data_IF_427202207281
#
_entry.id   IF_427202207281
#
_cell.length_a   1.000
_cell.length_b   1.000
_cell.length_c   1.000
_cell.angle_alpha   90.00
_cell.angle_beta   90.00
_cell.angle_gamma   90.00
#
_symmetry.space_group_name_H-M   'P 1'
#
loop_
_entity.id
_entity.type
_entity.pdbx_description
1 polymer ?
#
# COMPACT_ATOMS: atom_id res chain seq x y z
N UNK A 1 -11.91 7.66 20.30
CA UNK A 1 -11.33 7.75 19.00
C UNK A 1 -11.90 6.35 17.90
N UNK A 2 -12.58 7.17 16.73
CA UNK A 2 -13.09 5.97 15.85
C UNK A 2 -12.33 5.14 15.16
N UNK A 3 -12.44 4.00 14.97
CA UNK A 3 -11.40 2.93 14.02
C UNK A 3 -10.81 3.72 12.91
N UNK A 4 -11.48 4.35 12.09
CA UNK A 4 -11.31 5.06 10.68
C UNK A 4 -10.14 6.55 11.51
N UNK A 5 -10.36 6.82 12.64
CA UNK A 5 -9.46 7.97 13.16
C UNK A 5 -8.39 7.42 13.59
N UNK A 6 -8.13 6.40 14.28
CA UNK A 6 -7.01 5.88 14.56
C UNK A 6 -6.35 5.30 13.03
N UNK A 7 -6.56 4.91 12.26
CA UNK A 7 -5.78 4.14 10.84
C UNK A 7 -5.24 5.54 9.97
N UNK A 8 -6.13 6.43 10.15
CA UNK A 8 -5.66 7.98 10.06
C UNK A 8 -4.63 8.25 10.28
N UNK A 9 -4.34 8.60 12.21
CA UNK A 9 -3.58 8.87 12.85
C UNK A 9 -2.43 7.73 12.35
N UNK A 10 -2.12 6.22 12.66
CA UNK A 10 -1.41 5.71 12.39
C UNK A 10 -0.75 5.90 11.19
N UNK A 11 -1.32 6.34 9.82
CA UNK A 11 -0.74 6.85 8.94
C UNK A 11 0.16 7.82 8.84
N UNK A 12 -0.27 8.88 9.65
CA UNK A 12 0.26 10.08 9.82
C UNK A 12 1.84 9.82 10.66
N UNK A 13 1.44 8.96 11.21
CA UNK A 13 2.60 8.92 12.75
C UNK A 13 3.77 8.42 11.39
N UNK A 14 3.48 7.49 10.58
CA UNK A 14 4.05 6.50 9.87
C UNK A 14 4.79 7.54 8.82
N UNK A 15 4.12 8.62 8.07
CA UNK A 15 4.87 9.81 7.03
C UNK A 15 5.16 10.49 7.83
N UNK A 16 5.06 10.62 9.12
CA UNK A 16 5.88 11.99 9.77
C UNK A 16 7.12 11.33 10.24
N UNK A 17 7.51 10.31 11.00
CA UNK A 17 8.40 9.26 11.30
C UNK A 17 9.28 9.24 10.19
N UNK A 18 9.05 8.89 8.35
CA UNK A 18 9.73 9.04 7.60
C UNK A 18 10.55 10.00 7.26
N UNK A 19 10.28 11.37 8.02
CA UNK A 19 10.80 12.63 7.89
C UNK A 19 12.52 12.73 8.63
N UNK A 20 12.51 12.08 9.43
CA UNK A 20 13.52 11.55 10.00
C UNK A 20 14.85 10.40 8.76
N UNK A 21 14.24 10.12 7.99
CA UNK A 21 15.22 9.12 7.17
C UNK A 21 15.54 10.18 6.00
N UNK A 22 15.21 11.31 5.64
CA UNK A 22 14.97 12.15 4.81
C UNK A 22 16.93 12.50 4.07
N UNK A 23 17.81 12.12 5.20
CA UNK A 23 19.16 12.56 4.74
C UNK A 23 19.96 11.16 4.28
N UNK A 24 19.10 9.95 5.06
CA UNK A 24 19.89 8.45 4.12
C UNK A 24 19.15 8.26 3.16
N UNK A 25 17.66 8.81 3.07
CA UNK A 25 16.96 8.42 1.27
C UNK A 25 17.86 9.83 0.13
N UNK A 26 18.34 10.64 0.82
CA UNK A 26 18.80 11.66 -0.36
C UNK A 26 20.22 10.91 -0.91
N UNK A 27 21.35 10.80 0.64
CA UNK A 27 22.56 9.84 0.11
C UNK A 27 22.04 8.36 -0.69
N UNK A 28 21.17 7.64 -0.60
CA UNK A 28 21.48 6.29 -1.35
C UNK A 28 20.19 6.87 -2.41
N UNK A 29 19.78 7.96 -2.58
CA UNK A 29 19.16 8.04 -4.28
C UNK A 29 20.64 8.85 -4.89
N UNK A 30 21.55 9.87 -4.44
CA UNK A 30 22.16 10.11 -5.03
C UNK A 30 23.63 8.72 -5.37
N UNK A 31 23.41 7.92 -4.39
CA UNK A 31 24.53 6.31 -4.72
C UNK A 31 23.59 5.83 -5.85
N UNK A 32 22.52 5.66 -6.31
CA UNK A 32 21.83 4.95 -7.06
C UNK A 32 22.16 5.68 -8.13
N UNK A 33 21.95 6.83 -8.42
CA UNK A 33 22.36 7.65 -9.47
C UNK A 33 23.83 7.60 -10.07
N UNK A 34 24.55 7.22 -8.87
CA UNK A 34 26.11 6.79 -9.15
C UNK A 34 26.41 5.49 -10.02
N UNK A 35 25.22 4.66 -9.65
CA UNK A 35 25.65 3.50 -9.88
C UNK A 35 25.02 3.85 -11.78
N UNK A 36 23.55 4.46 -11.97
CA UNK A 36 23.18 4.10 -13.32
C UNK A 36 24.09 5.00 -14.11
N UNK A 37 24.85 6.27 -13.62
CA UNK A 37 25.71 6.91 -14.70
C UNK A 37 27.07 6.29 -14.97
N UNK A 38 27.61 4.88 -13.79
CA UNK A 38 28.45 4.62 -14.76
C UNK A 38 28.36 3.22 -15.09
N UNK A 39 26.63 2.83 -15.93
CA UNK A 39 26.02 2.17 -16.51
C UNK A 39 26.25 0.41 -15.56
N UNK A 40 25.89 0.65 -14.03
CA UNK A 40 25.59 -0.32 -13.32
C UNK A 40 23.85 -0.54 -12.86
N UNK A 41 23.71 -1.33 -12.27
CA UNK A 41 22.52 -1.33 -12.03
C UNK A 41 21.88 -1.52 -10.73
N UNK A 42 20.73 -0.86 -10.87
CA UNK A 42 19.96 -0.59 -9.25
C UNK A 42 19.17 -1.67 -9.14
N UNK A 43 19.43 -2.63 -8.65
CA UNK A 43 17.72 -3.60 -8.17
C UNK A 43 17.34 -2.91 -7.14
N UNK A 44 16.07 -3.96 -7.43
CA UNK A 44 14.88 -3.93 -6.28
C UNK A 44 14.01 -5.09 -5.74
N UNK A 45 14.08 -5.07 -4.15
CA UNK A 45 13.20 -6.31 -4.41
C UNK A 45 12.28 -6.18 -2.97
N UNK A 46 12.30 -4.40 -2.66
CA UNK A 46 11.65 -4.01 -1.81
C UNK A 46 10.15 -3.88 -1.69
N UNK A 47 9.29 -4.79 -2.55
CA UNK A 47 8.19 -5.09 -2.47
C UNK A 47 7.51 -5.94 -2.48
N UNK A 48 7.38 -6.53 -0.94
CA UNK A 48 6.74 -7.57 -0.21
C UNK A 48 5.32 -6.83 0.56
N UNK A 49 4.76 -7.49 0.04
CA UNK A 49 3.20 -6.90 0.13
C UNK A 49 2.23 -7.34 -1.38
N UNK A 50 1.03 -7.40 -0.97
CA UNK A 50 0.01 -6.97 -2.20
C UNK A 50 0.47 -5.93 -2.81
N UNK A 51 -0.48 -5.20 -2.67
CA UNK A 51 0.03 -3.47 -3.54
C UNK A 51 1.36 -3.14 -3.73
N UNK A 52 2.12 -3.29 -2.62
CA UNK A 52 3.45 -3.03 -2.83
C UNK A 52 4.24 -3.72 -4.80
N UNK A 53 4.02 -4.85 -4.20
CA UNK A 53 3.90 -5.59 -5.97
C UNK A 53 3.62 -4.85 -6.85
N UNK A 54 2.71 -4.29 -6.90
CA UNK A 54 2.10 -3.25 -7.99
C UNK A 54 2.54 -2.01 -8.15
N UNK A 55 2.52 -1.62 -6.84
CA UNK A 55 3.12 -0.32 -7.08
C UNK A 55 4.51 0.20 -7.07
N UNK A 56 5.08 -0.71 -7.14
CA UNK A 56 6.89 -0.40 -7.06
C UNK A 56 6.75 -1.25 -8.87
N UNK A 57 6.11 -1.35 -9.02
CA UNK A 57 6.53 -1.98 -10.36
C UNK A 57 7.12 -1.32 -11.67
N UNK A 58 7.98 -1.76 -12.65
CA UNK A 58 8.29 -0.51 -13.83
C UNK A 58 7.52 -0.45 -14.68
N UNK A 59 6.54 -0.87 -14.52
CA UNK A 59 5.16 -0.26 -15.53
C UNK A 59 4.35 0.76 -14.82
N UNK A 60 4.25 0.63 -13.75
CA UNK A 60 3.72 1.88 -12.71
C UNK A 60 3.56 3.14 -13.29
N UNK A 61 2.96 3.73 -13.95
CA UNK A 61 2.73 5.04 -14.81
C UNK A 61 3.45 6.19 -13.76
N UNK A 62 4.10 7.07 -13.37
CA UNK A 62 4.91 7.42 -12.89
C UNK A 62 6.31 7.19 -12.41
N UNK A 63 6.53 6.27 -12.98
CA UNK A 63 7.75 5.19 -12.85
C UNK A 63 8.94 5.79 -13.56
N UNK A 64 10.44 6.33 -13.11
CA UNK A 64 11.17 6.50 -13.72
C UNK A 64 11.76 6.01 -14.76
N UNK A 65 12.00 4.24 -14.06
CA UNK A 65 12.30 3.21 -14.90
C UNK A 65 14.03 3.07 -14.35
N UNK A 66 14.18 3.62 -13.69
CA UNK A 66 15.67 3.50 -12.85
C UNK A 66 16.17 2.14 -11.88
N UNK A 67 15.13 1.37 -11.84
CA UNK A 67 14.91 1.01 -10.13
C UNK A 67 14.85 -0.96 -11.76
N UNK A 68 15.50 -1.61 -11.02
CA UNK A 68 14.94 -3.11 -12.05
C UNK A 68 14.36 -4.32 -10.72
N UNK A 69 13.60 -4.72 -10.80
CA UNK A 69 12.81 -5.44 -9.96
C UNK A 69 13.32 -7.00 -10.08
N UNK A 70 13.97 -7.81 -9.02
CA UNK A 70 14.24 -9.02 -9.08
C UNK A 70 14.62 -9.42 -7.75
N UNK A 71 14.59 -10.68 -7.65
CA UNK A 71 15.12 -10.86 -6.41
C UNK A 71 16.13 -12.20 -6.71
N UNK A 72 17.24 -12.68 -8.05
CA UNK A 72 18.14 -13.18 -8.49
C UNK A 72 19.07 -12.39 -7.75
N UNK A 73 19.30 -12.65 -6.45
CA UNK A 73 20.95 -11.76 -6.13
C UNK A 73 21.99 -12.54 -6.71
N UNK A 74 22.12 -13.89 -6.69
CA UNK A 74 23.44 -14.59 -7.48
C UNK A 74 23.93 -13.86 -8.91
N UNK A 75 22.71 -13.06 -9.82
CA UNK A 75 23.06 -12.39 -10.89
C UNK A 75 23.59 -10.88 -10.49
N UNK A 76 23.51 -10.85 -9.60
CA UNK A 76 23.89 -8.91 -9.43
C UNK A 76 25.57 -9.29 -9.10
N UNK A 77 26.41 -7.90 -9.34
CA UNK A 77 27.20 -7.81 -10.06
C UNK A 77 28.38 -7.00 -8.85
N UNK A 78 29.74 -7.32 -8.80
CA UNK A 78 30.47 -5.97 -7.86
C UNK A 78 29.44 -4.18 -8.66
N UNK A 79 29.51 -3.62 -7.88
CA UNK A 79 29.16 -1.78 -7.97
C UNK A 79 27.99 -2.02 -8.38
N UNK A 80 26.87 -2.54 -8.10
CA UNK A 80 25.66 -2.57 -8.39
C UNK A 80 25.13 -2.40 -7.03
N UNK A 81 23.85 -1.77 -6.74
CA UNK A 81 23.05 -1.68 -5.74
C UNK A 81 21.62 -2.26 -5.56
N UNK A 82 21.62 -2.16 -4.68
CA UNK A 82 20.42 -3.67 -4.45
C UNK A 82 19.54 -2.96 -3.16
N UNK A 83 18.38 -2.37 -3.26
CA UNK A 83 17.49 -2.12 -2.51
C UNK A 83 16.44 -3.66 -1.80
N UNK A 84 16.22 -3.95 -0.78
CA UNK A 84 16.09 -5.44 -0.45
C UNK A 84 14.95 -5.33 0.96
N UNK A 85 14.04 -6.30 0.83
CA UNK A 85 13.36 -6.56 2.33
C UNK A 85 13.99 -8.01 2.75
N UNK A 86 14.52 -8.82 1.91
CA UNK A 86 14.93 -10.24 2.72
C UNK A 86 16.29 -10.01 2.78
N UNK A 87 16.70 -10.55 4.13
CA UNK A 87 18.36 -11.32 4.61
C UNK A 87 18.40 -12.75 4.69
N UNK A 88 18.86 -13.13 3.69
CA UNK A 88 19.11 -14.50 3.89
C UNK A 88 20.55 -14.87 2.97
N UNK A 89 21.16 -16.45 2.63
CA UNK A 89 22.37 -16.04 2.08
C UNK A 89 22.96 -15.39 0.31
N UNK A 90 21.68 -15.87 -0.15
CA UNK A 90 22.26 -14.98 -1.08
C UNK A 90 22.09 -13.48 -1.40
N UNK A 91 21.56 -12.74 -0.49
CA UNK A 91 21.58 -11.29 0.04
C UNK A 91 23.16 -11.15 0.40
N UNK A 92 23.50 -12.09 1.26
CA UNK A 92 25.05 -11.59 1.99
C UNK A 92 26.02 -12.36 0.90
N UNK A 93 25.85 -13.12 0.75
CA UNK A 93 26.70 -13.48 -1.12
C UNK A 93 26.94 -12.62 -1.34
N UNK A 94 25.75 -11.72 -2.38
CA UNK A 94 25.74 -10.55 -3.36
C UNK A 94 26.56 -9.43 -2.47
N UNK A 95 26.09 -9.51 -1.52
CA UNK A 95 27.20 -7.84 -0.68
C UNK A 95 28.65 -9.04 -0.09
N UNK A 96 28.98 -9.41 -0.27
CA UNK A 96 30.17 -10.00 -0.01
C UNK A 96 30.81 -9.95 -1.45
N UNK A 97 30.10 -9.73 -2.51
CA UNK A 97 30.64 -9.98 -3.77
C UNK A 97 31.14 -8.51 -4.34
N UNK A 98 30.97 -7.14 -3.30
CA UNK A 98 30.84 -6.14 -3.76
C UNK A 98 29.48 -5.38 -4.42
N UNK A 99 28.25 -5.82 -4.29
CA UNK A 99 27.07 -5.66 -4.41
C UNK A 99 26.63 -4.68 -3.12
N UNK A 100 26.41 -3.18 -3.41
CA UNK A 100 26.05 -2.27 -2.29
C UNK A 100 24.46 -2.82 -1.57
N UNK A 101 24.22 -3.39 -0.81
CA UNK A 101 22.84 -3.60 -0.08
C UNK A 101 22.46 -3.04 0.86
N UNK A 102 21.31 -2.55 0.63
CA UNK A 102 20.36 -1.70 1.52
C UNK A 102 19.28 -2.38 2.02
N UNK A 103 19.23 -2.95 3.19
CA UNK A 103 18.16 -3.35 3.80
C UNK A 103 16.67 -2.41 4.17
N UNK A 104 15.46 -2.81 3.65
CA UNK A 104 14.94 -1.41 3.63
C UNK A 104 13.30 -2.52 4.79
N UNK A 105 13.66 -2.07 5.49
CA UNK A 105 12.90 -2.42 6.91
C UNK A 105 11.26 -3.20 6.49
N UNK A 106 10.35 -4.28 6.56
CA UNK A 106 9.16 -4.66 6.43
C UNK A 106 8.56 -5.59 7.29
N UNK A 107 7.23 -5.79 8.08
CA UNK A 107 6.93 -6.38 8.78
C UNK A 107 6.47 -7.87 8.74
N UNK A 108 7.03 -8.46 7.39
CA UNK A 108 6.73 -10.12 7.26
C UNK A 108 7.95 -10.46 7.26
N UNK A 109 9.29 -10.52 7.45
CA UNK A 109 10.28 -10.84 7.34
C UNK A 109 10.93 -10.79 8.79
N UNK A 110 11.91 -11.60 9.66
CA UNK A 110 12.36 -11.57 10.57
C UNK A 110 13.51 -10.44 10.49
N UNK A 111 13.52 -9.65 11.43
CA UNK A 111 14.83 -8.64 12.13
C UNK A 111 14.67 -8.29 13.12
N UNK A 112 16.03 -7.22 13.51
CA UNK A 112 16.37 -6.85 14.77
C UNK A 112 15.17 -6.27 15.44
N UNK A 113 14.52 -5.36 15.09
CA UNK A 113 13.39 -4.51 15.33
C UNK A 113 12.01 -5.14 15.73
N UNK A 114 11.98 -6.55 15.78
CA UNK A 114 10.68 -7.07 16.61
C UNK A 114 10.88 -8.07 17.39
N UNK A 115 10.08 -8.28 18.19
CA UNK A 115 9.97 -9.18 19.43
C UNK A 115 10.42 -10.75 18.79
N UNK A 116 11.36 -11.29 19.18
CA UNK A 116 11.59 -13.01 19.09
C UNK A 116 10.19 -13.47 19.29
N UNK A 117 10.42 -14.80 18.04
CA UNK A 117 9.42 -15.84 18.24
C UNK A 117 7.40 -15.38 17.82
N UNK A 118 7.84 -13.90 16.96
CA UNK A 118 6.48 -13.02 16.71
C UNK A 118 6.41 -13.74 15.04
N UNK A 119 7.93 -14.06 14.65
CA UNK A 119 7.17 -15.05 12.97
C UNK A 119 6.52 -16.29 13.12
N UNK A 120 5.86 -16.39 11.63
CA UNK A 120 6.04 -17.78 11.62
C UNK A 120 7.47 -18.35 11.24
N UNK A 121 7.56 -19.73 10.92
CA UNK A 121 8.67 -19.96 10.95
C UNK A 121 8.45 -20.25 8.58
N UNK A 122 7.66 -20.14 8.48
CA UNK A 122 7.41 -20.08 6.81
C UNK A 122 7.68 -18.80 6.54
N UNK A 123 8.39 -17.98 7.34
CA UNK A 123 8.46 -16.25 7.02
C UNK A 123 9.80 -16.25 7.78
N UNK A 124 10.51 -16.86 8.47
CA UNK A 124 11.75 -16.66 9.24
C UNK A 124 13.02 -17.04 8.16
N UNK A 125 13.83 -16.51 8.63
CA UNK A 125 15.18 -16.29 7.50
C UNK A 125 15.86 -17.37 7.47
N UNK A 126 15.54 -18.06 6.60
CA UNK A 126 16.24 -19.59 6.55
C UNK A 126 17.84 -20.60 7.20
N UNK A 127 18.67 -18.94 7.23
CA UNK A 127 20.13 -19.23 7.80
C UNK A 127 20.03 -18.28 8.78
N UNK A 128 18.84 -17.97 9.94
CA UNK A 128 19.04 -17.10 10.60
C UNK A 128 19.68 -15.94 10.57
N UNK A 129 19.60 -15.41 9.51
CA UNK A 129 20.72 -13.95 9.09
C UNK A 129 19.14 -13.14 9.01
N UNK A 130 19.86 -11.92 9.60
CA UNK A 130 19.20 -10.79 10.35
C UNK A 130 19.45 -9.23 8.81
N UNK A 131 18.75 -8.31 9.04
CA UNK A 131 19.14 -6.77 7.94
C UNK A 131 20.59 -6.50 8.16
N UNK A 132 21.11 -6.66 9.45
CA UNK A 132 22.53 -6.21 9.44
C UNK A 132 23.31 -6.87 9.32
N UNK A 133 23.26 -8.37 9.28
CA UNK A 133 24.26 -9.28 8.65
C UNK A 133 24.36 -9.14 7.22
N UNK A 134 23.51 -8.90 6.82
CA UNK A 134 23.18 -9.18 5.13
C UNK A 134 23.62 -7.46 4.58
N UNK A 135 23.36 -6.77 5.16
CA UNK A 135 23.86 -5.09 4.83
C UNK A 135 24.66 -4.39 4.43
N UNK A 136 24.87 -3.33 3.93
CA UNK A 136 25.29 -2.16 4.02
C UNK A 136 25.02 -0.66 4.97
N UNK A 137 23.90 -0.75 4.59
CA UNK A 137 22.74 0.20 5.38
C UNK A 137 21.50 -0.82 5.62
N UNK A 138 20.72 -0.46 6.82
CA UNK A 138 19.55 -0.73 6.82
C UNK A 138 18.34 1.19 6.96
N UNK A 139 17.30 0.82 5.81
CA UNK A 139 16.51 1.81 5.69
C UNK A 139 15.31 1.54 6.67
N UNK A 140 14.38 2.34 7.43
CA UNK A 140 13.79 2.23 7.80
C UNK A 140 12.16 2.78 7.15
N UNK A 141 11.01 1.65 7.05
CA UNK A 141 9.58 2.27 6.22
C UNK A 141 8.54 3.01 7.57
N UNK A 142 8.87 2.82 8.76
CA UNK A 142 8.32 3.00 10.03
C UNK A 142 7.18 2.69 9.99
N UNK A 143 6.60 1.24 9.32
CA UNK A 143 5.31 0.68 9.82
C UNK A 143 5.42 -0.77 10.88
N UNK A 144 4.61 -0.57 11.51
CA UNK A 144 4.60 -1.72 12.35
C UNK A 144 4.69 -2.57 12.13
N UNK A 145 5.62 -3.38 13.29
CA UNK A 145 5.87 -4.97 12.67
C UNK A 145 3.98 -5.90 12.73
N UNK A 146 3.25 -5.82 13.33
CA UNK A 146 2.29 -5.54 13.84
C UNK A 146 1.48 -5.74 11.85
N UNK A 147 1.80 -4.65 11.24
CA UNK A 147 1.18 -4.29 9.95
C UNK A 147 0.28 -3.24 10.19
N UNK A 148 -1.20 -4.11 11.39
CA UNK A 148 -2.24 -3.54 11.23
C UNK A 148 -2.20 -2.05 11.90
N UNK A 149 -3.10 -0.89 11.90
CA UNK A 149 -3.23 0.02 12.87
C UNK A 149 -4.34 0.39 13.45
N UNK A 150 -5.64 -0.69 13.83
CA UNK A 150 -6.35 -0.19 14.57
C UNK A 150 -6.15 -1.30 15.72
N UNK A 151 -6.64 -0.56 16.81
CA UNK A 151 -7.24 -1.65 18.07
C UNK A 151 -8.85 -2.17 18.14
N UNK A 152 -9.21 -3.34 17.74
CA UNK A 152 -10.38 -3.79 17.99
C UNK A 152 -11.07 -4.52 19.14
N UNK A 153 -11.71 -3.88 20.12
CA UNK A 153 -11.74 -4.86 21.84
C UNK A 153 -11.82 -6.25 21.36
N UNK A 154 -12.97 -6.26 20.05
CA UNK A 154 -13.88 -7.84 19.75
C UNK A 154 -12.97 -8.68 19.02
N UNK A 155 -11.38 -8.02 18.27
CA UNK A 155 -10.39 -8.69 17.36
C UNK A 155 -8.97 -8.28 18.47
N UNK A 156 -9.25 -8.84 19.61
CA UNK A 156 -7.76 -8.47 20.33
C UNK A 156 -6.49 -9.10 19.92
N UNK A 157 -6.49 -10.13 18.92
CA UNK A 157 -5.50 -11.15 18.79
C UNK A 157 -4.53 -10.44 17.80
N UNK A 158 -4.85 -9.33 17.24
CA UNK A 158 -3.84 -8.57 16.08
C UNK A 158 -4.52 -7.28 15.80
N UNK A 159 -3.71 -6.56 15.36
CA UNK A 159 -4.38 -4.92 14.62
C UNK A 159 -4.90 -4.95 13.10
N UNK A 160 -6.23 -4.36 12.81
CA UNK A 160 -6.44 -4.24 11.99
C UNK A 160 -6.01 -3.29 10.99
N UNK A 161 -6.58 -3.63 9.75
CA UNK A 161 -6.30 -2.17 8.81
C UNK A 161 -4.88 -2.54 8.37
N UNK A 162 -4.03 -3.18 7.31
CA UNK A 162 -3.09 -2.99 6.99
C UNK A 162 -2.38 -1.65 6.79
N UNK A 163 -0.92 -1.55 6.80
CA UNK A 163 -0.17 -0.12 6.53
C UNK A 163 1.06 -0.76 5.55
N UNK A 164 1.04 -2.07 4.94
CA UNK A 164 2.01 -2.23 4.30
C UNK A 164 2.19 -1.41 2.61
N UNK A 165 1.46 -0.49 2.30
CA UNK A 165 1.13 0.36 1.21
C UNK A 165 1.99 1.86 1.97
N UNK A 166 1.52 2.01 2.99
CA UNK A 166 2.48 3.32 3.56
C UNK A 166 3.23 4.15 3.47
N UNK A 167 4.36 3.17 4.24
CA UNK A 167 5.85 3.34 4.59
C UNK A 167 6.48 2.56 3.22
N UNK A 168 6.21 1.61 2.74
CA UNK A 168 6.87 0.61 1.71
C UNK A 168 6.97 1.70 0.08
N UNK A 169 5.69 2.29 0.09
CA UNK A 169 5.79 2.65 -1.16
C UNK A 169 6.41 4.71 -1.15
N UNK A 170 6.21 5.29 0.00
CA UNK A 170 6.73 6.38 0.31
C UNK A 170 8.04 6.24 -0.19
N UNK A 171 8.89 5.40 0.58
CA UNK A 171 10.39 4.94 0.43
C UNK A 171 10.48 4.54 -0.63
N UNK A 172 10.12 4.39 -1.37
CA UNK A 172 10.32 3.47 -3.04
C UNK A 172 10.06 4.77 -3.77
N UNK A 173 9.13 5.85 -3.71
CA UNK A 173 8.78 6.64 -4.43
C UNK A 173 9.92 8.11 -4.33
N UNK A 174 10.39 8.44 -2.74
CA UNK A 174 11.38 8.74 -2.25
C UNK A 174 12.71 8.91 -2.94
N UNK A 175 13.09 7.63 -2.83
CA UNK A 175 14.54 6.93 -3.83
C UNK A 175 14.48 6.95 -4.89
N UNK A 176 13.26 7.01 -5.85
CA UNK A 176 13.23 7.01 -7.33
C UNK A 176 13.21 8.55 -7.95
N UNK A 177 12.68 9.18 -6.68
CA UNK A 177 12.50 11.10 -7.19
C UNK A 177 14.21 11.45 -6.44
N UNK A 178 14.60 10.96 -5.95
CA UNK A 178 16.12 11.52 -5.60
C UNK A 178 16.74 10.82 -6.50
N UNK A 179 16.84 9.58 -7.05
CA UNK A 179 18.05 9.22 -7.93
C UNK A 179 17.47 9.50 -9.33
N UNK A 180 16.55 9.94 -9.86
CA UNK A 180 15.71 10.54 -11.37
C UNK A 180 16.52 12.38 -11.07
N UNK A 181 16.67 13.10 -9.81
CA UNK A 181 17.11 14.06 -9.93
C UNK A 181 18.42 14.15 -9.80
N UNK A 182 19.34 13.30 -9.16
CA UNK A 182 20.68 13.54 -9.03
C UNK A 182 21.30 12.20 -10.55
N UNK A 183 20.52 11.64 -11.53
CA UNK A 183 20.62 11.44 -12.78
C UNK A 183 20.79 12.47 -13.76
N UNK A 184 19.16 13.28 -13.57
CA UNK A 184 19.13 14.42 -14.84
C UNK A 184 20.28 15.61 -14.36
N UNK A 185 20.51 15.98 -12.69
CA UNK A 185 21.26 17.46 -12.46
C UNK A 185 21.76 16.70 -11.27
N UNK A 186 23.39 16.29 -11.29
CA UNK A 186 24.58 15.48 -11.00
C UNK A 186 25.10 16.54 -9.84
N UNK A 187 24.59 17.82 -9.84
CA UNK A 187 24.80 19.36 -8.54
C UNK A 187 23.72 19.36 -7.85
N UNK A 188 22.70 19.09 -8.35
CA UNK A 188 21.39 19.33 -7.38
C UNK A 188 21.39 19.20 -6.10
N UNK A 189 20.88 19.32 -5.32
CA UNK A 189 20.64 19.39 -3.50
C UNK A 189 20.48 18.13 -3.36
N UNK A 190 21.05 16.97 -2.51
CA UNK A 190 20.83 16.14 -1.61
C UNK A 190 19.57 16.29 -1.04
N UNK A 191 18.52 15.20 -1.06
CA UNK A 191 16.98 15.09 0.07
C UNK A 191 15.94 16.36 -1.20
N UNK A 192 16.11 17.06 -2.23
CA UNK A 192 14.95 18.03 -2.45
C UNK A 192 13.87 17.43 -2.63
N UNK A 193 13.98 16.42 -3.82
CA UNK A 193 12.24 15.54 -4.76
C UNK A 193 12.14 14.82 -3.85
N UNK A 194 12.56 14.45 -2.52
CA UNK A 194 12.35 13.38 -1.33
C UNK A 194 11.27 14.30 -0.47
N UNK A 195 11.58 15.26 -0.16
CA UNK A 195 11.22 16.26 0.55
C UNK A 195 9.78 16.41 0.16
N UNK A 196 10.18 16.86 -1.37
CA UNK A 196 8.77 17.69 -1.61
C UNK A 196 7.70 16.54 -1.86
N UNK A 197 8.37 14.71 -2.58
CA UNK A 197 7.19 14.04 -2.21
C UNK A 197 6.74 13.74 -1.18
N UNK A 198 7.51 13.71 0.18
CA UNK A 198 6.59 13.43 1.52
C UNK A 198 5.81 14.38 1.61
N UNK A 199 6.16 15.30 1.99
CA UNK A 199 5.45 16.73 1.74
C UNK A 199 3.80 16.80 1.13
N UNK A 200 3.97 16.64 -0.07
CA UNK A 200 2.85 16.73 -0.88
C UNK A 200 1.85 15.17 -0.37
N UNK A 201 2.80 14.02 -0.60
CA UNK A 201 2.23 13.02 0.17
C UNK A 201 1.39 13.18 1.68
N UNK A 202 1.58 13.42 2.35
CA UNK A 202 1.58 14.06 3.77
C UNK A 202 0.77 14.87 4.07
N UNK A 203 0.12 15.87 3.09
CA UNK A 203 -0.53 17.24 3.03
C UNK A 203 -2.07 16.31 2.37
N UNK A 204 -1.90 15.16 1.48
CA UNK A 204 -2.75 14.77 0.72
C UNK A 204 -3.20 13.84 1.73
N UNK A 205 -2.77 12.93 2.32
CA UNK A 205 -3.06 11.89 3.41
C UNK A 205 -4.00 12.83 4.50
N UNK A 206 -3.28 14.15 4.97
CA UNK A 206 -4.23 14.63 6.26
C UNK A 206 -5.85 14.83 5.21
N UNK A 207 -5.28 15.65 4.01
CA UNK A 207 -7.07 16.05 3.50
C UNK A 207 -7.94 14.70 3.63
N UNK A 208 -7.28 13.61 3.61
CA UNK A 208 -8.47 12.72 3.41
C UNK A 208 -9.37 12.20 4.50
N UNK A 209 -8.62 12.69 5.88
CA UNK A 209 -10.02 13.70 7.30
C UNK A 209 -11.10 14.39 6.76
N UNK A 210 -11.51 15.22 5.36
CA UNK A 210 -12.06 15.71 5.25
C UNK A 210 -13.68 14.51 4.24
N UNK A 211 -13.06 13.85 4.18
CA UNK A 211 -13.88 12.41 3.72
C UNK A 211 -14.79 11.96 5.10
N UNK A 212 -14.29 11.67 6.42
CA UNK A 212 -14.44 11.08 6.97
C UNK A 212 -15.95 11.03 7.40
N UNK A 213 -16.21 12.13 7.24
CA UNK A 213 -18.52 11.60 7.67
C UNK A 213 -18.99 10.86 6.51
N UNK A 214 -18.45 10.95 5.21
CA UNK A 214 -19.04 10.58 4.27
C UNK A 214 -18.69 9.38 4.23
N UNK A 215 -17.29 8.88 4.88
CA UNK A 215 -17.10 7.94 5.14
C UNK A 215 -18.27 6.53 6.19
N UNK A 216 -18.04 7.30 7.28
CA UNK A 216 -19.26 6.77 8.09
C UNK A 216 -20.77 6.86 7.61
N UNK A 217 -21.43 7.90 6.65
CA UNK A 217 -22.05 7.47 6.25
C UNK A 217 -22.27 6.38 4.84
N UNK A 218 -21.29 6.16 4.18
CA UNK A 218 -20.78 5.24 3.64
C UNK A 218 -21.49 3.76 4.37
N UNK A 219 -20.33 3.92 5.49
CA UNK A 219 -20.23 2.24 6.29
C UNK A 219 -21.87 2.10 7.17
N UNK A 220 -22.03 2.94 7.65
CA UNK A 220 -23.61 2.80 7.82
C UNK A 220 -24.60 2.08 6.87
N UNK A 221 -24.44 2.36 5.48
CA UNK A 221 -25.18 1.65 4.22
C UNK A 221 -24.49 0.66 4.12
N UNK A 222 -23.11 0.29 4.03
CA UNK A 222 -22.60 -0.92 3.80
C UNK A 222 -22.74 -1.77 5.33
N UNK A 223 -23.04 -1.46 5.83
CA UNK A 223 -23.32 -2.14 7.31
C UNK A 223 -24.64 -2.85 7.16
N UNK A 224 -25.48 -1.75 7.14
CA UNK A 224 -27.32 -2.09 6.53
C UNK A 224 -27.26 -3.35 5.60
N UNK A 225 -26.78 -3.20 4.20
CA UNK A 225 -26.78 -4.03 3.23
C UNK A 225 -26.05 -5.20 3.45
N UNK A 226 -24.84 -5.59 3.90
CA UNK A 226 -24.11 -6.92 4.67
C UNK A 226 -25.15 -7.52 5.22
N UNK A 227 -25.83 -6.70 6.37
CA UNK A 227 -26.80 -7.71 7.40
C UNK A 227 -27.88 -7.84 7.03
N UNK A 228 -28.06 -7.72 5.76
CA UNK A 228 -29.24 -7.80 5.26
C UNK A 228 -29.37 -8.65 4.20
N UNK A 229 -28.06 -9.39 4.00
CA UNK A 229 -27.77 -10.60 3.24
C UNK A 229 -26.93 -10.15 2.15
N UNK A 230 -26.35 -9.05 1.54
CA UNK A 230 -25.65 -8.66 0.46
C UNK A 230 -23.85 -8.94 1.12
N UNK A 231 -23.19 -8.82 0.08
CA UNK A 231 -21.99 -8.94 0.00
C UNK A 231 -21.13 -8.18 -0.37
N UNK A 232 -19.46 -8.09 0.03
CA UNK A 232 -18.69 -6.91 -0.51
C UNK A 232 -17.66 -7.50 -1.54
N UNK A 233 -17.86 -6.72 -2.66
CA UNK A 233 -17.27 -6.90 -4.06
C UNK A 233 -16.33 -5.46 -3.63
N UNK A 234 -14.98 -5.81 -4.46
CA UNK A 234 -14.23 -4.39 -4.62
C UNK A 234 -13.48 -4.60 -5.86
N UNK A 235 -13.04 -4.13 -6.39
CA UNK A 235 -12.40 -3.59 -7.91
C UNK A 235 -11.49 -3.25 -8.34
N UNK A 236 -10.21 -2.96 -9.22
CA UNK A 236 -9.37 -2.36 -9.71
C UNK A 236 -8.77 -2.60 -10.27
N UNK A 237 -9.06 -2.14 -11.49
CA UNK A 237 -8.38 -3.26 -13.35
C UNK A 237 -7.23 -1.99 -13.90
N UNK A 238 -6.95 -0.80 -13.42
CA UNK A 238 -6.16 -0.05 -13.85
C UNK A 238 -4.67 -0.18 -13.00
N UNK A 239 -5.03 -0.50 -11.75
CA UNK A 239 -4.19 -0.71 -10.34
C UNK A 239 -4.76 -1.86 -9.65
N UNK A 240 -4.69 -3.00 -10.02
CA UNK A 240 -4.94 -4.38 -9.38
C UNK A 240 -4.26 -4.71 -8.03
N UNK A 241 -3.37 -3.64 -7.63
CA UNK A 241 -2.70 -3.70 -6.17
C UNK A 241 -3.89 -3.03 -5.01
N UNK A 242 -4.77 -2.11 -5.35
CA UNK A 242 -5.50 -1.70 -4.57
C UNK A 242 -6.76 -3.08 -4.08
N UNK A 243 -6.94 -3.55 -4.90
CA UNK A 243 -7.75 -4.92 -4.82
C UNK A 243 -7.58 -6.00 -4.25
N UNK A 244 -6.07 -6.15 -4.51
CA UNK A 244 -5.49 -7.50 -3.52
C UNK A 244 -5.27 -6.81 -2.10
N UNK A 245 -5.30 -5.78 -2.05
CA UNK A 245 -4.80 -4.80 -0.60
C UNK A 245 -6.65 -4.91 0.42
N UNK A 246 -7.60 -5.44 -0.13
CA UNK A 246 -8.86 -5.88 0.50
C UNK A 246 -8.39 -6.78 1.15
N UNK A 247 -8.15 -8.17 0.84
CA UNK A 247 -8.24 -9.44 1.53
C UNK A 247 -6.43 -9.94 1.84
N UNK A 248 -5.83 -9.15 2.66
CA UNK A 248 -4.28 -9.52 3.19
C UNK A 248 -4.23 -9.57 4.57
N UNK A 249 -3.27 -10.24 5.03
CA UNK A 249 -2.62 -9.51 6.60
C UNK A 249 -3.82 -8.34 7.54
N UNK A 250 -4.23 -8.39 8.30
CA UNK A 250 -5.09 -7.30 8.54
C UNK A 250 -6.22 -7.20 8.33
N UNK A 251 -6.58 -7.65 7.28
CA UNK A 251 -7.82 -7.47 6.54
C UNK A 251 -8.95 -8.30 6.47
N UNK A 252 -10.21 -7.64 5.84
CA UNK A 252 -11.31 -8.03 6.12
C UNK A 252 -11.49 -9.50 5.18
N UNK A 253 -11.89 -10.44 5.48
CA UNK A 253 -12.46 -12.02 5.18
C UNK A 253 -13.66 -11.80 4.18
N UNK A 254 -14.10 -11.19 3.77
CA UNK A 254 -15.72 -11.24 3.18
C UNK A 254 -15.40 -10.82 2.09
N UNK A 255 -14.21 -9.78 1.65
CA UNK A 255 -13.81 -9.17 0.50
C UNK A 255 -13.90 -9.83 -0.96
N UNK A 256 -14.54 -10.21 -2.21
CA UNK A 256 -14.64 -10.92 -2.92
C UNK A 256 -14.77 -11.80 -3.06
N UNK A 257 -15.50 -12.52 -1.35
CA UNK A 257 -16.00 -13.63 -1.20
C UNK A 257 -17.36 -14.11 -2.26
N UNK A 258 -18.02 -14.92 -2.01
CA UNK A 258 -19.29 -15.18 -2.39
C UNK A 258 -20.03 -15.22 -3.75
N UNK A 259 -21.06 -15.35 -3.94
CA UNK A 259 -21.59 -15.36 -5.57
C UNK A 259 -22.31 -13.97 -5.59
N UNK A 260 -22.12 -13.50 -6.75
CA UNK A 260 -22.61 -11.99 -6.85
C UNK A 260 -24.10 -11.97 -7.31
N UNK A 261 -24.73 -12.71 -7.71
CA UNK A 261 -25.98 -13.03 -7.95
C UNK A 261 -26.84 -13.19 -7.00
N UNK A 262 -26.56 -13.92 -5.74
CA UNK A 262 -27.03 -14.28 -4.49
C UNK A 262 -28.32 -13.00 -3.88
N UNK A 263 -27.80 -12.33 -3.75
CA UNK A 263 -28.21 -10.86 -3.73
C UNK A 263 -27.64 -9.27 -3.88
N UNK A 264 -28.03 -9.41 -5.33
CA UNK A 264 -27.11 -8.31 -6.43
C UNK A 264 -27.22 -6.91 -5.68
N UNK A 265 -28.79 -6.57 -5.98
CA UNK A 265 -29.17 -4.96 -4.88
C UNK A 265 -29.09 -5.35 -3.49
N UNK A 266 -28.28 -5.67 -2.92
CA UNK A 266 -27.77 -5.36 -1.50
C UNK A 266 -26.28 -5.38 -1.22
N UNK A 267 -25.37 -6.18 -2.23
CA UNK A 267 -24.45 -6.17 -2.36
C UNK A 267 -23.62 -4.59 -2.46
N UNK A 268 -22.35 -4.59 -2.23
CA UNK A 268 -21.60 -3.63 -1.69
C UNK A 268 -20.52 -3.37 -3.24
N UNK A 269 -19.97 -2.60 -4.11
CA UNK A 269 -19.09 -2.54 -4.87
C UNK A 269 -18.13 -1.25 -4.47
N UNK A 270 -16.92 -1.70 -4.23
CA UNK A 270 -16.13 -0.92 -4.38
C UNK A 270 -15.12 -0.79 -5.49
N UNK A 271 -14.81 0.61 -6.41
CA UNK A 271 -13.75 0.46 -7.24
C UNK A 271 -13.21 1.70 -6.69
N UNK A 272 -11.58 1.00 -6.56
CA UNK A 272 -10.83 1.77 -6.25
C UNK A 272 -9.71 2.20 -7.54
N UNK A 273 -9.21 3.41 -7.79
CA UNK A 273 -8.78 3.51 -8.87
C UNK A 273 -7.35 5.05 -8.96
N UNK A 274 -6.72 4.62 -9.88
CA UNK A 274 -6.17 5.70 -9.92
C UNK A 274 -5.88 7.07 -11.21
N UNK A 275 -7.14 7.00 -12.35
CA UNK A 275 -8.02 7.42 -12.89
C UNK A 275 -9.25 7.87 -12.79
N UNK A 276 -9.61 9.05 -12.80
CA UNK A 276 -10.81 9.39 -13.08
C UNK A 276 -12.15 8.90 -13.93
N UNK A 277 -11.38 8.33 -15.04
CA UNK A 277 -12.31 7.33 -16.13
C UNK A 277 -11.47 6.80 -16.63
N UNK A 278 -11.09 5.32 -15.95
CA UNK A 278 -10.71 4.35 -16.54
C UNK A 278 -11.67 3.70 -17.49
N UNK A 279 -12.07 3.17 -18.91
CA UNK A 279 -13.09 2.54 -19.28
C UNK A 279 -13.33 1.37 -18.89
N UNK A 280 -12.82 0.72 -18.78
CA UNK A 280 -12.98 -0.54 -17.93
C UNK A 280 -13.79 -0.26 -16.88
N UNK A 281 -13.16 0.34 -15.72
CA UNK A 281 -13.55 0.39 -14.40
C UNK A 281 -14.90 1.15 -14.10
N UNK A 282 -15.21 2.47 -15.16
CA UNK A 282 -16.32 3.37 -15.70
C UNK A 282 -17.13 2.39 -16.03
N UNK A 283 -17.16 1.38 -17.09
CA UNK A 283 -18.30 0.30 -17.37
C UNK A 283 -18.53 -0.34 -16.44
N UNK A 284 -18.20 -0.93 -15.69
CA UNK A 284 -17.96 -1.95 -14.63
C UNK A 284 -18.53 -1.28 -13.18
N UNK A 285 -18.26 -0.14 -13.09
CA UNK A 285 -19.08 1.36 -12.09
C UNK A 285 -20.87 0.81 -12.10
N UNK A 286 -21.01 1.41 -14.02
CA UNK A 286 -22.26 1.43 -14.28
C UNK A 286 -23.03 0.21 -14.80
N UNK A 287 -22.30 -0.69 -14.84
CA UNK A 287 -23.39 -2.03 -14.54
C UNK A 287 -23.51 -2.51 -13.20
N UNK A 288 -22.42 -1.99 -12.27
CA UNK A 288 -22.91 -2.89 -11.00
C UNK A 288 -24.04 -2.03 -10.11
N UNK A 289 -24.05 -0.85 -10.59
CA UNK A 289 -25.00 0.20 -9.79
C UNK A 289 -26.34 -0.02 -10.46
N UNK A 290 -26.69 -0.51 -12.02
CA UNK A 290 -27.41 -0.55 -12.88
C UNK A 290 -27.80 -1.93 -12.35
N UNK A 291 -27.14 -3.18 -11.81
CA UNK A 291 -27.54 -3.50 -11.08
C UNK A 291 -28.45 -3.92 -9.60
N UNK A 292 -28.25 -2.69 -8.99
CA UNK A 292 -28.87 -2.41 -7.50
C UNK A 292 -27.88 -2.45 -6.61
N UNK A 293 -26.26 -2.47 -6.61
CA UNK A 293 -25.50 -2.75 -5.83
C UNK A 293 -25.25 -1.13 -5.24
N UNK A 294 -24.52 -0.81 -3.90
CA UNK A 294 -24.65 0.01 -3.77
C UNK A 294 -22.74 0.86 -4.09
N UNK A 295 -22.48 1.88 -5.00
CA UNK A 295 -21.60 1.65 -5.32
C UNK A 295 -20.71 2.66 -4.72
N UNK A 296 -19.32 2.60 -4.80
CA UNK A 296 -18.22 3.21 -4.06
C UNK A 296 -17.15 3.01 -4.86
N UNK A 297 -16.92 4.53 -4.94
CA UNK A 297 -15.57 5.27 -6.05
C UNK A 297 -14.86 5.96 -5.15
N UNK A 298 -13.32 5.27 -5.29
CA UNK A 298 -11.91 5.93 -4.64
C UNK A 298 -10.81 6.45 -5.79
N UNK A 299 -10.71 7.65 -6.13
CA UNK A 299 -10.05 7.79 -6.99
C UNK A 299 -9.86 9.51 -7.05
N UNK A 300 -9.04 10.11 -7.73
CA UNK A 300 -8.76 11.22 -8.72
C UNK A 300 -10.33 12.00 -8.64
N UNK A 301 -10.31 13.06 -8.56
CA UNK A 301 -11.29 13.66 -9.58
C UNK A 301 -11.10 14.27 -11.02
N UNK A 302 -9.74 14.53 -10.91
CA UNK A 302 -9.43 15.13 -12.41
C UNK A 302 -8.08 14.23 -12.51
N UNK A 303 -7.47 14.51 -13.98
CA UNK A 303 -6.59 14.01 -14.39
C UNK A 303 -5.39 14.85 -15.17
N UNK A 304 -4.39 15.49 -14.75
CA UNK A 304 -3.56 16.52 -15.41
C UNK A 304 -4.24 17.73 -15.59
N UNK A 305 -5.31 18.48 -15.10
CA UNK A 305 -5.56 19.50 -15.27
C UNK A 305 -7.68 18.97 -15.93
N UNK A 306 -8.03 18.53 -16.44
CA UNK A 306 -8.82 17.48 -17.19
C UNK A 306 -10.03 17.04 -16.28
N UNK A 307 -10.85 17.59 -16.10
CA UNK A 307 -12.00 16.67 -15.09
C UNK A 307 -12.66 15.82 -16.30
N UNK A 308 -12.63 14.17 -15.82
CA UNK A 308 -13.65 13.80 -16.99
C UNK A 308 -15.25 13.67 -17.19
N UNK A 309 -15.54 13.69 -17.67
CA UNK A 309 -17.34 13.97 -18.02
C UNK A 309 -17.82 12.20 -17.46
N UNK A 310 -18.12 12.54 -16.52
CA UNK A 310 -19.05 11.29 -16.01
C UNK A 310 -18.32 10.04 -15.69
N UNK A 311 -17.11 10.96 -14.80
CA UNK A 311 -16.04 9.61 -13.88
C UNK A 311 -16.48 8.93 -13.42
N UNK A 312 -15.71 7.76 -12.28
CA UNK A 312 -16.02 7.55 -11.35
C UNK A 312 -16.31 8.16 -10.51
N UNK A 313 -16.13 8.69 -9.77
CA UNK A 313 -16.73 9.79 -8.76
C UNK A 313 -18.14 10.40 -9.32
N UNK A 314 -18.33 10.45 -10.45
CA UNK A 314 -19.50 10.92 -10.67
C UNK A 314 -21.00 10.09 -10.85
N UNK A 315 -20.34 8.58 -11.19
CA UNK A 315 -21.41 7.84 -11.27
C UNK A 315 -21.65 6.68 -9.57
N UNK A 316 -20.49 7.39 -9.02
CA UNK A 316 -20.57 6.48 -7.62
C UNK A 316 -22.02 7.29 -6.63
N UNK A 317 -22.19 6.16 -5.58
CA UNK A 317 -23.36 6.66 -4.88
C UNK A 317 -22.41 7.44 -3.51
N UNK A 318 -21.21 6.53 -3.30
CA UNK A 318 -20.03 7.65 -2.56
C UNK A 318 -18.94 7.73 -2.89
N UNK A 319 -18.57 8.68 -3.47
CA UNK A 319 -17.54 9.34 -3.84
C UNK A 319 -15.92 9.76 -3.01
N UNK A 320 -14.78 9.83 -3.17
CA UNK A 320 -13.70 9.75 -2.54
C UNK A 320 -12.64 10.39 -3.42
N UNK A 321 -12.38 11.75 -3.45
CA UNK A 321 -10.82 12.13 -3.97
C UNK A 321 -10.03 11.64 -3.59
N UNK A 322 -8.88 10.68 -4.08
CA UNK A 322 -7.31 10.55 -3.50
C UNK A 322 -6.21 11.98 -3.73
N UNK A 323 -7.30 13.07 -4.04
CA UNK A 323 -6.19 14.58 -4.30
C UNK A 323 -5.44 14.21 -4.85
N UNK A 324 -5.44 12.92 -6.07
CA UNK A 324 -3.91 12.92 -6.79
C UNK A 324 -4.56 12.83 -8.09
N UNK A 325 -4.43 14.34 -8.40
CA UNK A 325 -4.91 14.90 -9.74
C UNK A 325 -3.88 14.32 -11.18
N UNK A 326 -2.27 14.15 -11.11
CA UNK A 326 -1.29 14.02 -11.21
C UNK A 326 -1.10 12.41 -12.17
N UNK A 327 -0.99 12.50 -13.52
CA UNK A 327 -0.75 10.80 -14.13
C UNK A 327 0.36 10.21 -13.94
N UNK A 328 1.56 11.06 -13.73
CA UNK A 328 2.70 10.70 -13.59
C UNK A 328 3.08 11.05 -12.25
N UNK A 329 2.94 11.64 -11.24
CA UNK A 329 2.64 12.06 -9.80
C UNK A 329 3.62 13.53 -9.59
N UNK A 330 3.91 13.62 -8.59
CA UNK A 330 3.91 14.78 -7.57
C UNK A 330 5.15 15.84 -7.99
N UNK A 331 6.62 14.57 -8.61
CA UNK A 331 7.92 15.15 -8.87
C UNK A 331 8.04 15.48 -10.48
N UNK A 332 8.64 16.86 -10.71
CA UNK A 332 9.10 17.68 -11.96
C UNK A 332 10.74 17.37 -11.84
N UNK A 333 10.79 16.29 -12.48
CA UNK A 333 12.55 16.38 -13.02
C UNK A 333 13.51 16.86 -14.14
N UNK A 334 14.02 17.99 -13.98
CA UNK A 334 14.88 18.91 -15.15
C UNK A 334 14.96 18.21 -16.70
N UNK A 335 14.37 18.68 -17.72
CA UNK A 335 14.05 17.81 -19.22
C UNK A 335 13.86 16.73 -19.31
N UNK A 336 12.11 16.52 -18.56
CA UNK A 336 11.67 15.53 -18.51
C UNK A 336 10.11 16.32 -18.72
N UNK A 337 9.47 15.85 -19.56
CA UNK A 337 8.03 16.34 -19.66
C UNK A 337 7.10 16.36 -19.12
N UNK A 338 7.18 14.80 -18.00
CA UNK A 338 5.97 14.29 -17.26
C UNK A 338 6.61 14.17 -15.69
N UNK A 339 5.84 14.33 -14.80
CA UNK A 339 6.10 14.31 -13.72
C UNK A 339 6.79 12.48 -13.29
N UNK A 340 6.79 12.55 -12.00
CA UNK A 340 6.93 11.17 -11.94
C UNK A 340 6.87 10.86 -10.50
N UNK A 341 6.69 9.59 -9.92
CA UNK A 341 6.66 9.41 -8.46
C UNK A 341 4.93 9.94 -7.93
N UNK A 342 3.89 8.84 -8.21
CA UNK A 342 2.77 9.22 -7.93
C UNK A 342 2.34 8.99 -6.36
N UNK A 343 1.06 9.64 -5.82
CA UNK A 343 0.70 9.46 -4.67
C UNK A 343 -0.62 8.74 -4.50
N UNK A 344 -1.23 8.47 -6.05
CA UNK A 344 -2.31 8.12 -6.10
C UNK A 344 -2.67 6.54 -5.66
N UNK A 345 -1.27 6.16 -5.22
CA UNK A 345 -1.84 4.45 -4.85
C UNK A 345 -1.76 4.66 -3.59
N UNK A 346 -0.75 5.05 -2.89
CA UNK A 346 -0.88 5.64 -0.96
C UNK A 346 -2.05 5.89 -0.46
N UNK A 347 -2.38 7.73 -1.42
CA UNK A 347 -3.66 7.98 -0.85
C UNK A 347 -5.29 7.50 -0.55
N UNK A 348 -5.21 6.52 -2.38
CA UNK A 348 -6.37 5.91 -2.19
C UNK A 348 -6.23 4.86 -1.27
N UNK A 349 -5.27 4.25 -1.39
CA UNK A 349 -5.03 2.91 -0.01
C UNK A 349 -5.41 2.99 1.50
N UNK A 350 -4.93 4.59 1.74
CA UNK A 350 -5.23 5.08 2.61
C UNK A 350 -7.18 5.19 3.25
N UNK A 351 -7.72 5.94 2.49
CA UNK A 351 -9.30 6.24 2.48
C UNK A 351 -9.86 4.84 2.44
N UNK A 352 -9.18 3.68 0.84
CA UNK A 352 -9.69 2.15 1.37
C UNK A 352 -9.79 1.58 3.12
N UNK A 353 -8.80 1.91 3.38
CA UNK A 353 -8.30 1.45 4.59
C UNK A 353 -9.17 2.17 6.32
N UNK A 354 -9.40 3.63 5.94
CA UNK A 354 -10.13 4.33 6.71
C UNK A 354 -11.54 3.57 6.27
N UNK A 355 -12.01 3.65 5.04
CA UNK A 355 -13.67 2.62 4.90
C UNK A 355 -13.52 1.53 5.61
N UNK A 356 -12.82 0.59 5.74
CA UNK A 356 -12.75 -0.57 6.47
C UNK A 356 -13.30 -0.17 7.67
N UNK A 357 -12.07 0.34 8.48
CA UNK A 357 -11.77 0.60 9.61
C UNK A 357 -13.84 1.25 10.06
N UNK A 358 -13.68 2.01 9.58
CA UNK A 358 -15.35 2.56 9.81
C UNK A 358 -16.51 1.78 9.69
N UNK A 359 -16.02 0.86 8.70
CA UNK A 359 -16.74 -0.48 8.38
C UNK A 359 -16.96 -1.58 9.53
N UNK A 360 -16.11 -1.71 10.05
CA UNK A 360 -16.03 -2.73 11.17
C UNK A 360 -16.72 -2.28 12.50
N UNK A 361 -16.12 -0.50 12.56
CA UNK A 361 -16.42 -0.18 13.85
C UNK A 361 -18.12 0.27 13.38
N UNK A 362 -18.62 0.54 12.65
CA UNK A 362 -20.59 0.33 12.66
C UNK A 362 -20.79 -1.06 12.54
N UNK A 363 -20.28 -2.19 12.30
CA UNK A 363 -20.89 -3.41 12.18
C UNK A 363 -20.91 -3.81 13.78
N UNK A 364 -19.91 -3.79 14.37
CA UNK A 364 -19.73 -3.91 15.86
C UNK A 364 -20.45 -2.99 16.14
N UNK A 365 -20.79 -1.53 16.03
CA UNK A 365 -22.37 -0.74 16.80
C UNK A 365 -23.52 -1.78 16.53
N UNK A 366 -23.91 -2.39 15.72
CA UNK A 366 -24.86 -3.38 15.29
C UNK A 366 -25.06 -4.53 15.64
N UNK A 367 -24.13 -4.89 16.30
CA UNK A 367 -23.91 -6.48 17.54
C UNK A 367 -23.48 -7.44 16.02
N UNK A 368 -22.57 -7.20 15.41
CA UNK A 368 -21.95 -8.17 14.47
C UNK A 368 -20.70 -7.92 14.43
N UNK A 369 -20.16 -8.79 14.65
CA UNK A 369 -18.51 -8.88 14.71
C UNK A 369 -17.83 -9.52 13.36
N UNK A 370 -16.92 -8.63 12.32
CA UNK A 370 -17.00 -8.76 11.22
C UNK A 370 -15.62 -9.89 11.74
N UNK A 371 -15.30 -10.76 10.55
CA UNK A 371 -13.92 -11.71 10.82
C UNK A 371 -12.97 -10.89 9.74
N UNK A 372 -11.66 -11.16 10.33
CA UNK A 372 -10.77 -10.48 9.59
C UNK A 372 -9.34 -11.84 9.92
N UNK A 373 -8.21 -11.34 8.98
CA UNK A 373 -7.90 -11.74 8.77
C UNK A 373 -6.26 -12.05 9.54
N UNK A 374 -5.64 -12.80 10.35
CA UNK A 374 -4.39 -12.52 10.67
C UNK A 374 -3.43 -12.88 9.71
N UNK A 375 -2.33 -12.16 10.24
CA UNK A 375 -1.31 -12.49 9.01
C UNK A 375 -0.77 -13.83 9.40
N UNK A 376 -0.28 -14.51 8.12
CA UNK A 376 0.53 -15.72 7.77
C UNK A 376 1.77 -16.21 8.48
N UNK A 377 2.35 -14.38 8.32
CA UNK A 377 3.25 -14.15 9.02
C UNK A 377 3.41 -14.34 10.15
N UNK A 378 2.67 -14.21 10.98
CA UNK A 378 3.04 -14.08 12.64
C UNK A 378 2.71 -15.66 13.01
N UNK A 379 3.36 -15.98 13.92
CA UNK A 379 3.30 -17.09 14.63
C UNK A 379 1.78 -17.18 15.46
N UNK A 380 0.94 -17.97 14.70
CA UNK A 380 -0.35 -18.74 14.68
C UNK A 380 -1.51 -18.04 14.21
N UNK A 381 -1.08 -17.47 12.91
CA UNK A 381 -1.65 -16.62 11.67
C UNK A 381 -2.68 -17.27 11.53
N UNK A 382 -2.11 -18.80 10.20
CA UNK A 382 -2.71 -19.68 9.91
C UNK A 382 -3.87 -20.45 10.76
N UNK A 383 -3.66 -20.66 11.80
CA UNK A 383 -4.49 -21.75 12.85
C UNK A 383 -5.45 -21.35 13.32
N UNK A 384 -5.33 -19.43 13.35
CA UNK A 384 -5.95 -18.44 13.71
C UNK A 384 -7.19 -18.40 12.67
N UNK A 385 -6.36 -18.59 10.79
CA UNK A 385 -7.21 -17.91 10.35
C UNK A 385 -8.50 -19.47 9.69
N UNK A 386 -7.88 -20.69 10.22
CA UNK A 386 -8.51 -21.61 9.66
C UNK A 386 -9.72 -22.10 11.05
N UNK A 387 -8.89 -21.55 12.46
CA UNK A 387 -10.40 -21.57 13.20
C UNK A 387 -11.59 -20.78 13.58
N UNK A 388 -11.00 -19.79 12.47
CA UNK A 388 -11.97 -18.67 11.88
C UNK A 388 -13.16 -18.97 10.60
N UNK A 389 -12.95 -20.01 9.97
CA UNK A 389 -13.22 -20.11 8.76
C UNK A 389 -14.99 -21.01 9.03
N UNK A 390 -14.96 -21.56 9.98
CA UNK A 390 -16.81 -22.05 10.16
C UNK A 390 -17.43 -20.34 10.96
N UNK A 391 -16.97 -19.79 11.64
CA UNK A 391 -17.60 -18.51 12.00
C UNK A 391 -17.73 -17.45 11.16
N UNK A 392 -16.96 -17.54 10.09
CA UNK A 392 -17.01 -16.75 8.49
C UNK A 392 -18.36 -17.37 7.23
N UNK A 393 -18.03 -18.60 7.53
CA UNK A 393 -19.37 -19.64 6.82
C UNK A 393 -20.58 -19.34 7.38
N UNK A 394 -20.66 -19.01 8.21
CA UNK A 394 -22.00 -19.23 9.03
C UNK A 394 -22.27 -17.68 8.98
N UNK A 395 -21.60 -16.77 9.26
CA UNK A 395 -21.85 -15.15 9.25
C UNK A 395 -21.54 -14.49 7.69
N UNK A 396 -21.28 -15.15 7.22
CA UNK A 396 -20.59 -14.48 5.49
C UNK A 396 -19.85 -13.17 5.85
N UNK A 397 -19.57 -12.68 7.01
CA UNK A 397 -19.34 -11.24 7.13
C UNK A 397 -17.49 -11.32 8.16
#
# INVERSE_FOLDING_TARGET
MTYMAQYHRGTMQILEALAGELEQIGALGARAAGVVRRGGTVWTSMDCGHMPHYEHAEERRGNPGLFRSSREFPDMKEGDLAFTNFCHGDVLAARERGVYVVCVTTPYWDNEFRPGGFTDISHSNPDGLMLKDVSNEILHTHMPYQQGLVDCPQISEFKLCPSAATGGAAVHWMLNAEAANQVASPEAGEVEKARHYLTVLTERAARASAHMDVIQEAAEVMTKRILSGGRWFARSLEHPGFETEFSVACGPRMVNQGDWDEARDMNVMVVTAISPAFPAEVELAKEKKAEGAFLIGIGPASLDGAVADKGLLDIADAGFDNFSPESGGVVGIPGRGQTICPTSGVVGNLIQQMLIAQWAEEMIKAGAVPTFLRGIYQSGGREYNEAMAETYQRRRY
#
